data_IF_765519275769
#
_entry.id   IF_765519275769
#
_cell.length_a   1.000
_cell.length_b   1.000
_cell.length_c   1.000
_cell.angle_alpha   90.00
_cell.angle_beta   90.00
_cell.angle_gamma   90.00
#
_symmetry.space_group_name_H-M   'P 1'
#
loop_
_entity.id
_entity.type
_entity.pdbx_description
1 polymer ?
#
# COMPACT_ATOMS: atom_id res chain seq x y z
N UNK A 1 28.99 -51.45 -59.96
CA UNK A 1 30.21 -51.23 -58.81
C UNK A 1 30.48 -49.51 -58.46
N UNK A 2 30.75 -49.89 -57.28
CA UNK A 2 30.92 -48.48 -56.26
C UNK A 2 30.35 -47.49 -56.57
N UNK A 3 29.91 -46.43 -55.60
CA UNK A 3 30.26 -46.55 -54.00
C UNK A 3 29.88 -45.29 -53.79
N UNK A 4 29.52 -45.35 -51.43
CA UNK A 4 28.79 -44.96 -51.04
C UNK A 4 29.77 -43.51 -50.49
N UNK A 5 29.23 -42.36 -50.70
CA UNK A 5 29.72 -41.15 -49.80
C UNK A 5 28.38 -40.04 -48.99
N UNK A 6 28.38 -40.37 -47.49
CA UNK A 6 27.68 -39.14 -47.04
C UNK A 6 28.08 -38.11 -47.15
N UNK A 7 26.98 -37.11 -47.10
CA UNK A 7 27.35 -35.80 -46.62
C UNK A 7 26.56 -34.98 -45.50
N UNK A 8 27.12 -34.71 -44.57
CA UNK A 8 26.15 -33.59 -43.02
C UNK A 8 25.49 -32.69 -43.69
N UNK A 9 24.36 -33.08 -42.85
CA UNK A 9 24.20 -31.65 -42.58
C UNK A 9 24.27 -30.79 -41.31
N UNK A 10 24.48 -29.54 -41.44
CA UNK A 10 24.68 -28.55 -40.83
C UNK A 10 23.68 -27.77 -40.47
N UNK A 11 22.76 -27.72 -39.05
CA UNK A 11 22.30 -27.00 -38.74
C UNK A 11 22.62 -25.81 -37.96
N UNK A 12 22.98 -24.62 -38.67
CA UNK A 12 23.85 -23.60 -37.24
C UNK A 12 22.20 -23.21 -36.54
N UNK A 13 22.18 -23.72 -35.41
CA UNK A 13 21.48 -23.47 -34.07
C UNK A 13 21.73 -21.58 -33.70
N UNK A 14 20.60 -20.46 -34.27
CA UNK A 14 20.86 -19.09 -33.92
C UNK A 14 20.43 -19.29 -32.65
N UNK A 15 21.08 -18.84 -31.48
CA UNK A 15 20.23 -19.30 -30.00
C UNK A 15 19.72 -17.31 -30.18
N UNK A 16 18.17 -17.76 -30.19
CA UNK A 16 17.60 -16.29 -29.76
C UNK A 16 17.49 -16.06 -28.38
N UNK A 17 18.04 -15.13 -27.89
CA UNK A 17 17.87 -14.81 -26.72
C UNK A 17 16.73 -13.89 -26.71
N UNK A 18 15.79 -14.38 -26.03
CA UNK A 18 13.96 -13.81 -25.69
C UNK A 18 14.34 -12.70 -24.23
N UNK A 19 14.66 -11.96 -24.47
CA UNK A 19 14.70 -10.65 -23.11
C UNK A 19 13.13 -10.46 -22.76
N UNK A 20 12.73 -11.56 -21.80
CA UNK A 20 11.31 -11.02 -21.63
C UNK A 20 11.54 -10.06 -20.38
N UNK A 21 10.62 -9.17 -20.56
CA UNK A 21 10.66 -8.02 -19.84
C UNK A 21 9.34 -7.98 -18.53
N UNK A 22 10.82 -8.86 -17.16
CA UNK A 22 9.98 -9.25 -16.18
C UNK A 22 8.78 -7.81 -15.79
N UNK A 23 8.07 -8.31 -15.62
CA UNK A 23 6.86 -7.24 -14.80
C UNK A 23 7.10 -7.66 -13.25
N UNK A 24 7.66 -7.07 -12.91
CA UNK A 24 8.44 -6.99 -11.15
C UNK A 24 6.73 -7.23 -10.59
N UNK A 25 6.29 -7.69 -9.96
CA UNK A 25 5.21 -7.77 -9.19
C UNK A 25 5.91 -7.13 -8.00
N UNK A 26 5.39 -5.93 -7.52
CA UNK A 26 5.23 -5.09 -6.42
C UNK A 26 5.16 -5.84 -4.85
N UNK A 27 5.78 -6.28 -4.53
CA UNK A 27 5.38 -7.26 -2.82
C UNK A 27 4.71 -6.15 -2.12
N UNK A 28 3.56 -6.49 -1.92
CA UNK A 28 2.89 -5.22 -1.12
C UNK A 28 2.40 -6.52 0.34
N UNK A 29 2.56 -6.03 1.73
CA UNK A 29 2.06 -6.30 3.22
C UNK A 29 1.61 -5.60 3.79
N UNK A 30 0.30 -5.77 4.94
CA UNK A 30 0.12 -5.35 6.05
C UNK A 30 -0.21 -5.78 6.61
N UNK A 31 -0.19 -4.58 8.02
CA UNK A 31 0.22 -5.18 9.46
C UNK A 31 -0.97 -3.83 9.94
N UNK A 32 -1.54 -4.44 11.00
CA UNK A 32 -1.95 -3.26 11.83
C UNK A 32 -0.61 -2.03 12.87
N UNK A 33 -0.89 -1.22 13.07
CA UNK A 33 -0.07 -0.32 13.60
C UNK A 33 -0.29 -1.19 15.26
N UNK A 34 0.46 0.03 16.35
CA UNK A 34 0.75 -0.60 17.84
C UNK A 34 0.70 -2.02 18.12
N UNK A 35 1.56 -2.64 17.13
CA UNK A 35 1.84 -4.61 17.29
C UNK A 35 3.35 -3.78 17.98
N UNK A 36 3.73 -5.17 18.57
CA UNK A 36 4.66 -5.60 18.97
C UNK A 36 6.04 -5.69 18.39
N UNK A 37 6.88 -5.21 19.01
CA UNK A 37 7.96 -5.32 18.43
C UNK A 37 8.66 -7.02 17.87
N UNK A 38 9.03 -7.13 17.38
CA UNK A 38 9.33 -8.84 16.80
C UNK A 38 8.09 -9.26 16.10
N UNK A 39 7.12 -8.59 16.06
CA UNK A 39 5.78 -9.01 15.52
C UNK A 39 6.30 -9.29 13.51
N UNK A 40 6.09 -10.64 13.21
CA UNK A 40 5.92 -10.94 11.57
C UNK A 40 5.11 -9.77 10.67
N UNK A 41 5.58 -9.27 9.93
CA UNK A 41 4.85 -8.45 8.52
C UNK A 41 4.73 -9.81 7.63
N UNK A 42 5.62 -10.03 6.99
CA UNK A 42 5.45 -11.30 6.36
C UNK A 42 6.68 -12.12 5.95
N UNK A 43 6.71 -13.64 5.36
CA UNK A 43 7.94 -14.12 5.35
C UNK A 43 8.30 -13.53 3.82
N UNK A 44 9.41 -12.75 3.55
CA UNK A 44 9.92 -12.06 2.65
C UNK A 44 10.63 -13.08 1.61
N UNK A 45 11.66 -13.76 2.81
CA UNK A 45 12.55 -14.47 1.57
C UNK A 45 12.08 -15.54 0.88
N UNK A 46 10.81 -16.48 1.93
CA UNK A 46 10.24 -17.26 0.91
C UNK A 46 9.37 -16.19 0.14
N UNK A 47 9.11 -15.60 -0.15
CA UNK A 47 8.23 -14.82 -1.23
C UNK A 47 9.00 -14.35 -2.36
N UNK A 48 10.35 -13.86 -2.40
CA UNK A 48 11.62 -13.85 -2.65
C UNK A 48 11.68 -14.77 -3.65
N UNK A 49 11.49 -16.33 -3.19
CA UNK A 49 12.04 -17.86 -3.65
C UNK A 49 13.72 -17.41 -2.64
N UNK A 50 13.98 -16.91 -2.04
CA UNK A 50 15.17 -16.69 -1.49
C UNK A 50 15.47 -18.53 -0.10
N UNK A 51 16.43 -18.76 -0.49
CA UNK A 51 16.53 -20.02 0.63
C UNK A 51 17.17 -19.37 1.72
N UNK A 52 16.66 -20.20 3.45
CA UNK A 52 16.60 -19.53 4.49
C UNK A 52 18.20 -19.62 4.73
N UNK A 53 18.98 -20.74 4.18
CA UNK A 53 20.48 -20.97 4.82
C UNK A 53 21.50 -19.71 4.33
N UNK A 54 21.17 -19.11 2.75
CA UNK A 54 21.95 -17.99 2.16
C UNK A 54 21.68 -16.79 2.38
N UNK A 55 20.74 -16.42 3.40
CA UNK A 55 20.39 -15.10 3.89
C UNK A 55 21.53 -14.32 4.67
N UNK A 56 21.98 -15.16 5.33
CA UNK A 56 23.40 -14.59 6.28
C UNK A 56 24.44 -14.14 5.10
N UNK A 57 24.93 -15.06 4.32
CA UNK A 57 25.99 -15.30 3.14
C UNK A 57 25.51 -13.83 2.21
N UNK A 58 24.13 -13.99 1.58
CA UNK A 58 23.66 -13.13 0.64
C UNK A 58 23.46 -11.63 1.75
N UNK A 59 23.71 -11.50 2.55
CA UNK A 59 23.49 -10.10 3.80
C UNK A 59 22.41 -9.60 3.48
N UNK A 60 20.95 -10.35 3.68
CA UNK A 60 19.39 -9.61 3.46
C UNK A 60 19.33 -8.73 4.21
N UNK A 61 18.86 -7.83 3.74
CA UNK A 61 18.51 -6.68 5.01
C UNK A 61 17.97 -5.55 4.32
N UNK A 62 17.05 -4.80 5.23
CA UNK A 62 16.79 -3.91 4.63
C UNK A 62 17.72 -2.46 4.43
N UNK A 63 17.25 -2.10 3.38
CA UNK A 63 18.38 -0.86 2.78
C UNK A 63 18.00 -0.14 4.09
N UNK A 64 19.72 1.07 4.28
CA UNK A 64 19.38 2.03 5.42
C UNK A 64 18.97 3.44 4.25
N UNK A 65 17.68 3.82 5.02
CA UNK A 65 17.19 5.46 5.10
C UNK A 65 15.93 4.95 4.16
N UNK A 66 14.94 3.62 3.90
CA UNK A 66 13.95 3.66 3.84
C UNK A 66 13.62 2.91 4.76
N UNK A 67 12.72 3.46 5.61
CA UNK A 67 12.27 3.08 7.01
C UNK A 67 12.82 1.99 7.50
N UNK A 68 14.21 1.79 7.32
CA UNK A 68 14.85 0.18 8.21
C UNK A 68 14.31 0.73 9.92
N UNK A 69 14.32 1.93 10.44
CA UNK A 69 13.93 2.30 11.86
C UNK A 69 12.90 1.78 12.28
N UNK A 70 11.88 1.16 11.61
CA UNK A 70 10.23 0.38 11.68
C UNK A 70 10.05 -1.32 11.58
N UNK A 71 11.36 -1.10 10.42
CA UNK A 71 11.74 -2.68 10.11
C UNK A 71 12.90 -3.52 10.08
N UNK A 72 12.63 -4.55 9.98
CA UNK A 72 13.82 -5.43 10.33
C UNK A 72 13.68 -6.67 9.47
N UNK A 73 14.40 -7.39 8.96
CA UNK A 73 14.49 -8.77 8.33
C UNK A 73 15.53 -9.53 9.12
N UNK A 74 14.62 -10.98 9.92
CA UNK A 74 14.76 -11.87 11.14
C UNK A 74 15.97 -12.80 9.77
N UNK A 75 17.51 -12.91 10.17
CA UNK A 75 18.12 -14.02 9.23
C UNK A 75 17.97 -15.18 9.45
N UNK A 76 17.68 -15.21 10.23
CA UNK A 76 17.43 -16.93 11.13
C UNK A 76 15.95 -17.47 9.80
N UNK A 77 14.90 -16.77 9.84
CA UNK A 77 13.69 -17.25 9.33
C UNK A 77 13.23 -16.55 7.93
N UNK A 78 14.05 -15.43 7.43
CA UNK A 78 13.83 -14.82 6.48
C UNK A 78 12.48 -13.71 6.63
N UNK A 79 11.87 -13.96 7.66
CA UNK A 79 10.76 -12.52 7.79
C UNK A 79 10.86 -11.59 7.88
N UNK A 80 9.95 -10.64 7.42
CA UNK A 80 9.81 -8.88 7.30
C UNK A 80 9.13 -8.78 8.73
N UNK A 81 10.08 -8.00 10.08
CA UNK A 81 9.45 -7.78 11.51
C UNK A 81 9.97 -6.54 11.85
N UNK A 82 8.75 -6.11 12.37
CA UNK A 82 8.45 -4.67 13.45
C UNK A 82 9.83 -4.70 14.29
N UNK A 83 10.76 -3.64 13.94
CA UNK A 83 11.60 -3.37 14.96
C UNK A 83 11.53 -2.55 15.75
N UNK A 84 10.35 -1.56 15.45
CA UNK A 84 10.26 -0.09 16.04
C UNK A 84 8.69 -0.67 16.44
N UNK A 85 7.80 -0.08 17.52
CA UNK A 85 6.59 0.17 17.64
C UNK A 85 5.94 1.39 16.64
N UNK A 86 5.27 1.27 15.45
CA UNK A 86 4.38 1.87 14.22
C UNK A 86 3.17 2.60 15.01
N UNK A 87 3.41 3.97 15.45
CA UNK A 87 2.10 4.83 15.72
C UNK A 87 1.77 5.37 13.85
N UNK A 88 0.28 5.27 13.66
CA UNK A 88 0.67 5.72 12.28
C UNK A 88 -0.01 7.61 11.84
N UNK A 89 -0.29 7.48 13.52
CA UNK A 89 -1.01 8.91 13.42
C UNK A 89 0.54 10.29 13.51
N UNK A 90 2.05 9.01 14.32
CA UNK A 90 3.16 10.47 14.00
C UNK A 90 3.30 10.17 12.28
N UNK A 91 3.16 9.18 11.61
CA UNK A 91 4.22 8.71 10.31
C UNK A 91 3.51 9.02 9.87
N UNK A 92 2.01 8.83 9.37
CA UNK A 92 1.39 9.57 8.32
C UNK A 92 0.19 10.40 9.12
N UNK A 93 0.40 11.64 9.02
CA UNK A 93 -0.65 12.70 9.32
C UNK A 93 -1.39 13.45 8.40
N UNK A 94 -2.66 12.07 8.87
CA UNK A 94 -3.82 12.13 7.06
C UNK A 94 -4.69 10.96 7.00
N UNK A 95 -5.94 10.79 6.76
CA UNK A 95 -6.87 9.63 6.96
C UNK A 95 -6.54 9.11 5.52
N UNK A 96 -5.82 9.46 4.64
CA UNK A 96 -5.21 8.47 3.52
C UNK A 96 -4.84 6.42 3.89
N UNK A 97 -4.87 6.34 2.71
CA UNK A 97 -3.92 5.33 3.29
C UNK A 97 -2.31 5.55 3.52
N UNK A 98 -1.59 4.51 4.77
CA UNK A 98 -1.03 4.94 4.99
C UNK A 98 0.62 3.63 4.67
N UNK A 99 0.93 4.29 3.22
CA UNK A 99 2.03 3.79 2.85
C UNK A 99 3.49 3.57 3.29
N UNK A 100 4.43 2.45 3.81
CA UNK A 100 5.93 2.78 3.68
C UNK A 100 6.33 1.85 2.85
N UNK A 101 6.81 2.58 1.78
CA UNK A 101 7.77 2.03 1.03
C UNK A 101 9.87 1.72 1.45
N UNK A 102 9.78 0.06 1.41
CA UNK A 102 11.06 -0.32 1.65
C UNK A 102 11.97 -0.86 0.94
N UNK A 103 13.24 -0.92 0.63
CA UNK A 103 14.19 -1.23 -0.35
C UNK A 103 14.46 -2.27 0.82
N UNK A 104 14.62 -3.60 0.12
CA UNK A 104 15.62 -4.68 0.27
C UNK A 104 17.08 -5.30 -0.77
N UNK A 105 17.78 -5.13 -0.02
CA UNK A 105 19.25 -5.45 -0.66
C UNK A 105 19.72 -7.12 -0.59
N UNK A 106 19.67 -7.54 -1.71
CA UNK A 106 20.27 -8.90 -1.30
C UNK A 106 21.58 -9.01 -1.99
N UNK A 107 22.66 -9.44 -1.25
CA UNK A 107 24.35 -9.50 -2.08
C UNK A 107 24.67 -10.85 -2.69
N UNK A 108 25.55 -10.89 -3.54
CA UNK A 108 25.86 -12.04 -4.35
C UNK A 108 24.92 -13.07 -5.06
N UNK A 109 24.38 -12.79 -5.89
CA UNK A 109 24.23 -11.39 -7.15
C UNK A 109 23.44 -10.70 -6.22
N UNK A 110 23.83 -8.91 -6.45
CA UNK A 110 23.20 -7.81 -6.01
C UNK A 110 21.78 -7.80 -7.00
N UNK A 111 20.86 -7.67 -5.92
CA UNK A 111 19.26 -7.54 -6.40
C UNK A 111 18.71 -6.77 -5.17
N UNK A 112 18.15 -6.03 -5.81
CA UNK A 112 17.26 -4.71 -4.71
C UNK A 112 15.41 -5.13 -5.41
N UNK A 113 14.81 -5.51 -4.45
CA UNK A 113 13.44 -5.57 -4.05
C UNK A 113 13.01 -4.38 -3.45
N UNK A 114 11.54 -3.57 -4.14
CA UNK A 114 10.87 -3.31 -3.75
C UNK A 114 9.71 -3.42 -2.99
N UNK A 115 9.19 -3.26 -1.96
CA UNK A 115 8.47 -3.82 -0.90
C UNK A 115 7.20 -2.60 -0.48
N UNK A 116 6.34 -2.43 -0.78
CA UNK A 116 5.02 -1.42 0.18
C UNK A 116 4.37 -2.07 1.68
N UNK A 117 4.75 -2.11 2.47
CA UNK A 117 4.12 -2.17 3.26
C UNK A 117 2.39 -1.13 4.04
N UNK A 118 1.08 -1.44 4.05
CA UNK A 118 -0.02 -1.22 4.53
C UNK A 118 -0.30 -1.07 5.50
N UNK A 119 0.08 0.40 6.65
CA UNK A 119 0.09 0.58 8.22
C UNK A 119 -1.65 0.71 8.30
N UNK A 120 -2.05 -0.42 8.94
CA UNK A 120 -3.51 -0.16 8.86
C UNK A 120 -3.71 0.23 10.18
N UNK A 121 -5.23 1.24 10.43
CA UNK A 121 -5.53 2.16 11.05
C UNK A 121 -5.67 1.18 12.46
N UNK A 122 -5.44 1.38 13.48
CA UNK A 122 -6.19 1.28 14.69
C UNK A 122 -6.98 2.09 15.90
N UNK A 123 -8.12 1.31 15.76
CA UNK A 123 -8.92 2.80 16.81
C UNK A 123 -8.34 2.59 18.22
N UNK A 124 -7.35 3.19 18.48
CA UNK A 124 -6.79 3.81 19.28
C UNK A 124 -6.76 5.26 19.93
N UNK A 125 -7.09 6.05 19.84
CA UNK A 125 -7.48 6.96 20.21
C UNK A 125 -9.14 7.33 19.98
N UNK A 126 -9.55 8.52 21.08
CA UNK A 126 -10.95 8.86 20.61
C UNK A 126 -10.87 10.33 20.48
N UNK A 127 -12.54 10.44 19.91
CA UNK A 127 -12.51 11.98 19.48
C UNK A 127 -12.78 13.05 20.85
N UNK A 128 -12.08 13.96 20.66
CA UNK A 128 -11.95 15.10 21.44
C UNK A 128 -12.24 16.46 20.72
N UNK A 129 -12.69 17.16 21.36
CA UNK A 129 -12.95 18.79 21.33
C UNK A 129 -11.99 19.51 22.44
N UNK A 130 -11.76 20.74 21.21
CA UNK A 130 -10.62 21.77 21.47
C UNK A 130 -10.98 22.56 23.18
N UNK A 131 -12.17 22.59 22.89
CA UNK A 131 -12.35 23.14 25.31
C UNK A 131 -13.20 22.06 25.42
N UNK A 132 -13.76 21.37 26.55
CA UNK A 132 -14.20 20.99 27.29
C UNK A 132 -15.47 21.21 27.89
N UNK A 133 -15.63 23.03 27.56
CA UNK A 133 -16.68 23.10 27.48
C UNK A 133 -17.02 24.20 26.65
N UNK A 134 -18.30 24.46 25.65
CA UNK A 134 -18.40 25.37 24.82
C UNK A 134 -20.19 26.60 25.32
N UNK A 135 -19.42 27.92 25.41
CA UNK A 135 -21.00 28.57 25.70
C UNK A 135 -21.21 29.08 24.54
N UNK A 136 -22.59 29.12 24.34
CA UNK A 136 -23.43 30.16 23.31
C UNK A 136 -24.08 31.29 23.96
N UNK A 137 -24.22 32.40 23.28
CA UNK A 137 -25.04 33.53 23.72
C UNK A 137 -26.17 33.16 22.71
N UNK A 138 -27.61 33.11 22.83
CA UNK A 138 -28.55 33.02 22.18
C UNK A 138 -29.34 33.59 22.38
N UNK A 139 -30.05 34.10 21.47
CA UNK A 139 -30.75 35.67 21.73
C UNK A 139 -32.93 34.86 21.72
N UNK A 140 -33.10 35.24 22.71
CA UNK A 140 -34.55 34.67 22.84
C UNK A 140 -35.43 35.18 21.32
N UNK A 141 -35.48 35.86 20.72
CA UNK A 141 -36.14 36.46 19.88
C UNK A 141 -35.24 35.93 18.27
N UNK A 142 -34.35 34.33 18.24
CA UNK A 142 -33.99 34.06 17.13
C UNK A 142 -35.31 32.78 16.60
N UNK A 143 -35.05 33.41 15.49
CA UNK A 143 -36.19 32.20 14.90
C UNK A 143 -35.73 30.75 14.78
N UNK A 144 -37.11 30.08 14.96
CA UNK A 144 -36.97 28.54 14.56
C UNK A 144 -36.14 28.40 13.43
N UNK A 145 -35.44 27.35 13.84
CA UNK A 145 -34.54 26.78 12.33
C UNK A 145 -33.17 27.54 12.21
N UNK A 146 -32.90 28.77 13.13
CA UNK A 146 -31.64 29.08 12.92
C UNK A 146 -30.24 28.07 13.75
N UNK A 147 -29.50 28.08 13.05
CA UNK A 147 -28.38 27.13 13.45
C UNK A 147 -27.19 27.58 13.97
N UNK A 148 -26.72 27.05 14.44
CA UNK A 148 -25.52 27.67 15.67
C UNK A 148 -24.24 26.28 15.20
N UNK A 149 -23.21 26.45 15.01
CA UNK A 149 -22.39 26.26 14.64
C UNK A 149 -21.09 25.75 16.00
N UNK A 150 -21.53 23.93 16.06
CA UNK A 150 -20.47 23.79 17.06
C UNK A 150 -19.15 23.45 16.91
N UNK A 151 -17.94 23.05 17.47
CA UNK A 151 -17.03 23.10 17.37
C UNK A 151 -16.05 21.99 16.96
N UNK A 152 -15.88 20.95 15.87
CA UNK A 152 -16.16 19.86 15.26
C UNK A 152 -14.69 19.33 16.39
N UNK A 153 -15.55 18.15 17.18
CA UNK A 153 -14.68 17.55 17.71
C UNK A 153 -12.91 17.03 16.72
N UNK A 154 -11.99 16.28 17.24
CA UNK A 154 -11.51 15.68 16.35
C UNK A 154 -10.63 14.60 17.22
N UNK A 155 -10.29 13.77 15.49
CA UNK A 155 -10.30 11.75 15.88
C UNK A 155 -8.98 11.84 15.32
N UNK A 156 -7.28 11.31 15.60
CA UNK A 156 -6.67 11.52 15.24
C UNK A 156 -6.61 10.52 14.13
N UNK A 157 -7.65 9.05 14.43
CA UNK A 157 -7.76 7.87 13.56
C UNK A 157 -8.55 8.16 12.46
N UNK A 158 -8.38 7.33 11.09
CA UNK A 158 -8.67 7.05 9.73
C UNK A 158 -9.96 6.43 9.26
N UNK A 159 -10.32 7.11 8.55
CA UNK A 159 -11.63 5.87 7.78
C UNK A 159 -12.66 5.98 9.19
N UNK A 160 -12.60 4.50 9.22
CA UNK A 160 -14.20 4.21 9.72
C UNK A 160 -13.24 4.22 11.43
N UNK A 161 -12.32 4.40 11.81
CA UNK A 161 -12.36 4.78 13.32
C UNK A 161 -12.53 6.14 13.56
N UNK A 162 -12.17 7.25 12.62
CA UNK A 162 -12.48 8.73 13.22
C UNK A 162 -13.73 8.68 13.37
N UNK A 163 -14.46 10.29 13.47
CA UNK A 163 -15.26 10.64 14.00
C UNK A 163 -16.91 10.27 13.29
N UNK A 164 -17.73 9.55 13.38
CA UNK A 164 -18.98 8.92 13.38
C UNK A 164 -20.08 10.39 12.87
N UNK A 165 -20.38 10.34 14.02
CA UNK A 165 -21.90 11.39 14.58
C UNK A 165 -21.40 11.89 15.85
N UNK A 166 -22.12 12.98 15.80
CA UNK A 166 -22.58 13.93 17.13
C UNK A 166 -24.03 13.21 17.64
N UNK A 167 -24.00 13.23 19.01
CA UNK A 167 -25.36 13.13 19.82
C UNK A 167 -25.96 14.22 20.83
N UNK A 168 -26.88 14.30 20.99
CA UNK A 168 -27.24 15.70 21.61
C UNK A 168 -27.87 15.28 22.83
N UNK A 169 -27.71 15.36 24.09
CA UNK A 169 -28.79 15.19 25.13
C UNK A 169 -30.43 15.67 24.46
N UNK A 170 -30.85 15.04 24.86
CA UNK A 170 -32.79 15.13 24.14
C UNK A 170 -33.26 16.48 25.27
N UNK A 171 -33.87 17.67 24.95
CA UNK A 171 -34.31 18.77 25.24
C UNK A 171 -35.02 19.12 24.19
N UNK A 172 -35.98 20.04 24.95
CA UNK A 172 -37.10 20.68 23.83
C UNK A 172 -37.16 21.96 23.51
N UNK A 173 -35.80 22.21 22.69
CA UNK A 173 -35.16 23.82 22.24
C UNK A 173 -34.52 23.17 21.28
N UNK A 174 -33.62 22.58 21.12
CA UNK A 174 -32.35 22.37 20.43
C UNK A 174 -32.13 20.74 19.84
N UNK A 175 -31.79 20.69 18.37
CA UNK A 175 -31.06 19.61 17.96
C UNK A 175 -30.26 19.41 17.11
N UNK A 176 -29.91 18.13 17.12
CA UNK A 176 -28.24 18.58 16.56
C UNK A 176 -28.29 17.79 14.92
N UNK A 177 -27.92 18.63 13.93
CA UNK A 177 -27.98 18.28 12.36
C UNK A 177 -26.53 17.69 12.00
N UNK A 178 -25.86 16.76 11.24
CA UNK A 178 -25.46 16.32 10.80
C UNK A 178 -25.37 16.64 9.09
N UNK A 179 -24.16 17.56 8.59
CA UNK A 179 -23.88 18.18 7.39
C UNK A 179 -23.22 16.93 6.97
N UNK A 180 -23.38 15.72 5.89
CA UNK A 180 -22.50 14.93 5.04
C UNK A 180 -22.82 15.17 4.10
N UNK A 181 -21.19 15.81 3.25
CA UNK A 181 -20.67 16.08 2.53
C UNK A 181 -20.20 15.01 1.28
N UNK A 182 -20.94 14.75 0.50
CA UNK A 182 -20.42 13.46 -0.78
C UNK A 182 -19.90 13.97 -1.67
N UNK A 183 -18.41 13.61 -2.23
CA UNK A 183 -18.23 14.27 -3.20
C UNK A 183 -18.69 13.35 -4.53
N UNK A 184 -19.29 13.92 -5.25
CA UNK A 184 -19.76 12.84 -6.14
C UNK A 184 -18.51 12.93 -7.32
N UNK A 185 -18.43 11.75 -7.94
CA UNK A 185 -17.92 11.44 -9.13
C UNK A 185 -17.93 11.96 -10.63
N UNK A 186 -17.74 12.99 -10.95
CA UNK A 186 -18.26 13.49 -12.56
C UNK A 186 -16.88 12.96 -13.05
N UNK A 187 -18.05 12.08 -14.61
CA UNK A 187 -16.79 11.70 -15.63
C UNK A 187 -15.93 12.96 -16.43
N UNK A 188 -15.36 13.66 -15.63
CA UNK A 188 -14.26 14.63 -16.49
C UNK A 188 -12.59 14.41 -16.46
N UNK A 189 -12.77 12.74 -16.85
CA UNK A 189 -11.81 12.22 -16.96
C UNK A 189 -11.87 11.46 -17.91
N UNK A 190 -10.83 11.78 -18.89
CA UNK A 190 -11.38 11.34 -20.69
C UNK A 190 -10.23 9.85 -20.00
N UNK A 191 -10.42 8.56 -20.44
CA UNK A 191 -9.35 7.70 -20.84
C UNK A 191 -8.56 7.87 -21.38
N UNK A 192 -6.73 8.04 -20.99
CA UNK A 192 -5.86 8.09 -21.47
C UNK A 192 -4.85 6.61 -21.32
N UNK A 193 -4.61 6.31 -22.95
CA UNK A 193 -3.49 5.38 -23.22
C UNK A 193 -2.46 5.40 -22.68
N UNK A 194 -1.86 4.21 -22.13
CA UNK A 194 -0.26 4.16 -21.63
C UNK A 194 0.76 4.76 -23.09
N UNK A 195 0.14 4.52 -23.95
CA UNK A 195 1.30 4.90 -25.43
C UNK A 195 0.43 5.27 -25.93
N UNK A 196 0.65 6.53 -26.78
CA UNK A 196 0.67 6.93 -28.19
C UNK A 196 0.03 5.67 -29.00
N UNK A 197 0.72 4.70 -29.50
CA UNK A 197 1.16 4.16 -29.97
C UNK A 197 1.52 2.22 -29.94
N UNK A 198 0.77 1.18 -30.17
CA UNK A 198 1.31 0.22 -29.52
C UNK A 198 1.63 -0.71 -30.70
N UNK A 199 2.69 -0.95 -31.26
CA UNK A 199 3.31 -1.83 -32.26
C UNK A 199 2.90 -3.75 -31.89
N UNK A 200 2.66 -3.90 -32.81
CA UNK A 200 2.23 -5.82 -32.65
C UNK A 200 2.60 -6.71 -33.58
N UNK A 201 3.75 -7.67 -34.04
CA UNK A 201 3.60 -8.60 -34.81
C UNK A 201 2.65 -9.92 -34.98
N UNK A 202 2.25 -10.18 -35.70
CA UNK A 202 1.88 -11.39 -35.94
C UNK A 202 1.39 -11.96 -37.48
N UNK A 203 1.92 -13.19 -37.58
CA UNK A 203 1.91 -14.48 -38.45
C UNK A 203 0.31 -14.46 -39.02
N UNK A 204 1.08 -14.89 -40.36
CA UNK A 204 -0.13 -14.85 -41.18
C UNK A 204 -0.68 -16.58 -40.84
N UNK A 205 -1.61 -16.70 -40.19
CA UNK A 205 -2.30 -18.01 -39.61
C UNK A 205 -2.28 -18.31 -38.12
N UNK A 206 -2.82 -17.20 -37.35
CA UNK A 206 -2.80 -17.03 -35.95
C UNK A 206 -4.51 -17.64 -35.79
N UNK A 207 -4.61 -18.67 -34.97
CA UNK A 207 -5.85 -19.12 -34.26
C UNK A 207 -6.66 -17.72 -33.49
N UNK A 208 -8.04 -17.81 -34.12
CA UNK A 208 -8.82 -16.43 -33.21
C UNK A 208 -8.75 -17.15 -31.53
N UNK A 209 -8.65 -15.80 -31.11
CA UNK A 209 -8.59 -15.96 -29.04
C UNK A 209 -6.86 -15.43 -29.01
N UNK A 210 -5.96 -15.61 -29.95
CA UNK A 210 -4.35 -15.38 -29.57
C UNK A 210 -4.48 -14.00 -28.93
N UNK A 211 -3.99 -13.68 -27.80
CA UNK A 211 -3.90 -13.21 -26.89
C UNK A 211 -2.49 -12.22 -26.58
#
# INVERSE_FOLDING_TARGET
SFSSVYHKHNCADSVLLIVAEQVLAELRYSIPEEVNEGTAVGYIAKDLGLDKASLVDRRFRVVPGSKEAYFEVNSDNGALQVRRKIDREEICHGSGACLMELKILVENPLEMHHVVVDIADVNDHYPSFSENEQTFEIAEHSSLGTRFQLDAARDPDAGINSIRTYTLTSNDHFDIEIIQITVLDINDNRPSFSQNVYQVEIYENVSVGTV
#
